data_IF_531211271276
#
_entry.id   IF_531211271276
#
_cell.length_a   1.000
_cell.length_b   1.000
_cell.length_c   1.000
_cell.angle_alpha   90.00
_cell.angle_beta   90.00
_cell.angle_gamma   90.00
#
_symmetry.space_group_name_H-M   'P 1'
#
loop_
_entity.id
_entity.type
_entity.pdbx_description
1 polymer ?
#
# COMPACT_ATOMS: atom_id res chain seq x y z
N UNK A 1 -7.30 48.24 -0.05
CA UNK A 1 -7.86 47.66 -0.86
C UNK A 1 -6.98 46.13 -1.07
N UNK A 2 -7.72 44.89 -0.14
CA UNK A 2 -6.46 44.06 0.21
C UNK A 2 -6.97 43.30 -1.01
N UNK A 3 -5.58 42.35 -0.96
CA UNK A 3 -5.04 41.53 -1.69
C UNK A 3 -5.60 39.74 -0.64
N UNK A 4 -6.78 39.23 -1.77
CA UNK A 4 -7.03 37.79 -1.10
C UNK A 4 -6.49 36.72 -1.82
N UNK A 5 -5.69 36.16 -0.92
CA UNK A 5 -4.52 35.08 -0.88
C UNK A 5 -5.58 34.09 -0.87
N UNK A 6 -6.53 33.17 -1.62
CA UNK A 6 -7.02 32.59 -1.86
C UNK A 6 -6.22 31.08 -2.13
N UNK A 7 -6.27 30.36 -1.19
CA UNK A 7 -5.22 29.04 -1.38
C UNK A 7 -5.83 28.20 -2.23
N UNK A 8 -5.48 27.46 -3.42
CA UNK A 8 -6.07 26.63 -4.31
C UNK A 8 -6.13 24.79 -3.26
N UNK A 9 -6.92 25.34 -2.23
CA UNK A 9 -7.42 23.54 -2.30
C UNK A 9 -8.08 22.87 -3.29
N UNK A 10 -7.55 22.30 -4.32
CA UNK A 10 -8.10 21.16 -5.05
C UNK A 10 -6.87 20.63 -6.04
N UNK A 11 -6.05 20.67 -5.80
CA UNK A 11 -4.73 19.58 -6.56
C UNK A 11 -4.84 18.27 -5.63
N UNK A 12 -5.02 18.60 -4.58
CA UNK A 12 -5.00 16.83 -3.79
C UNK A 12 -6.11 15.55 -3.94
N UNK A 13 -7.26 15.65 -4.77
CA UNK A 13 -8.09 15.01 -5.34
C UNK A 13 -7.71 14.12 -6.51
N UNK A 14 -6.85 14.45 -7.17
CA UNK A 14 -6.67 13.59 -8.44
C UNK A 14 -5.50 12.50 -8.52
N UNK A 15 -5.14 12.45 -7.54
CA UNK A 15 -3.91 11.17 -6.63
C UNK A 15 -4.63 10.58 -6.20
N UNK A 16 -5.63 10.82 -5.42
CA UNK A 16 -6.72 9.51 -4.53
C UNK A 16 -7.06 8.64 -5.67
N UNK A 17 -7.77 9.74 -6.66
CA UNK A 17 -8.26 8.45 -7.64
C UNK A 17 -7.34 7.50 -8.67
N UNK A 18 -6.52 7.41 -8.51
CA UNK A 18 -5.33 6.60 -8.92
C UNK A 18 -5.35 5.71 -8.08
N UNK A 19 -5.29 5.83 -6.89
CA UNK A 19 -4.82 3.99 -5.89
C UNK A 19 -6.01 3.47 -6.35
N UNK A 20 -7.47 4.18 -5.97
CA UNK A 20 -8.68 3.62 -5.85
C UNK A 20 -8.94 2.55 -7.19
N UNK A 21 -8.05 2.29 -8.43
CA UNK A 21 -8.28 1.63 -9.49
C UNK A 21 -7.38 0.47 -9.24
N UNK A 22 -6.61 0.11 -8.14
CA UNK A 22 -6.16 -1.16 -8.26
C UNK A 22 -7.22 -2.25 -7.34
N UNK A 23 -7.91 -1.52 -6.72
CA UNK A 23 -8.96 -2.27 -6.18
C UNK A 23 -9.95 -2.87 -7.29
N UNK A 24 -9.33 -3.85 -8.03
CA UNK A 24 -9.91 -4.68 -8.92
C UNK A 24 -9.63 -6.00 -8.22
N UNK A 25 -9.29 -6.19 -7.18
CA UNK A 25 -9.18 -7.65 -6.51
C UNK A 25 -10.56 -8.40 -7.00
N UNK A 26 -9.91 -9.29 -7.86
CA UNK A 26 -10.79 -11.11 -8.32
C UNK A 26 -12.00 -11.07 -7.78
N UNK A 27 -13.40 -11.46 -8.07
CA UNK A 27 -14.76 -11.81 -7.45
C UNK A 27 -14.49 -13.42 -6.91
N UNK A 28 -13.60 -13.89 -5.81
CA UNK A 28 -13.97 -14.82 -5.86
C UNK A 28 -15.40 -15.19 -5.35
N UNK A 29 -16.24 -16.59 -6.09
CA UNK A 29 -17.88 -16.37 -5.54
C UNK A 29 -17.62 -16.88 -3.98
N UNK A 30 -16.88 -16.59 -2.89
CA UNK A 30 -16.83 -16.99 -2.11
C UNK A 30 -17.11 -15.30 -0.78
N UNK A 31 -17.12 -14.04 -1.71
CA UNK A 31 -17.01 -12.86 -1.31
C UNK A 31 -18.50 -12.59 -0.06
N UNK A 32 -17.84 -12.85 1.21
CA UNK A 32 -18.80 -12.78 2.21
C UNK A 32 -18.98 -11.03 2.43
N UNK A 33 -20.47 -10.69 2.30
CA UNK A 33 -20.49 -9.29 2.66
C UNK A 33 -20.35 -8.74 3.72
N UNK A 34 -19.08 -7.93 3.93
CA UNK A 34 -18.24 -7.41 4.78
C UNK A 34 -18.34 -6.23 4.91
N UNK A 35 -18.26 -5.12 5.67
CA UNK A 35 -18.79 -4.20 5.81
C UNK A 35 -17.55 -3.10 4.65
N UNK A 36 -17.44 -2.34 4.15
CA UNK A 36 -16.66 -1.74 3.26
C UNK A 36 -15.05 -1.04 3.85
N UNK A 37 -15.55 -1.54 5.56
CA UNK A 37 -13.94 -0.79 5.78
C UNK A 37 -13.67 -2.39 6.67
N UNK A 38 -13.86 -3.38 6.33
CA UNK A 38 -13.29 -4.68 6.72
C UNK A 38 -12.06 -5.12 6.11
N UNK A 39 -11.75 -4.57 4.49
CA UNK A 39 -10.74 -4.79 3.73
C UNK A 39 -9.48 -4.07 3.71
N UNK A 40 -9.69 -3.01 5.08
CA UNK A 40 -8.56 -1.62 5.69
C UNK A 40 -7.59 -2.37 6.33
N UNK A 41 -6.35 -1.90 6.38
CA UNK A 41 -5.43 -2.43 7.48
C UNK A 41 -5.97 -1.78 8.63
N UNK A 42 -5.89 -2.42 9.69
CA UNK A 42 -6.45 -1.26 10.76
C UNK A 42 -5.42 -0.20 11.46
N UNK A 43 -5.52 0.80 11.63
CA UNK A 43 -4.57 1.69 11.68
C UNK A 43 -3.54 2.34 11.26
N UNK A 44 -3.75 1.88 9.82
CA UNK A 44 -2.67 2.28 8.28
C UNK A 44 -1.87 1.03 8.62
N UNK A 45 -1.42 -0.02 9.61
CA UNK A 45 -0.44 -1.05 9.77
C UNK A 45 -0.56 -2.14 9.01
N UNK A 46 0.48 -2.19 7.82
CA UNK A 46 0.60 -3.34 7.04
C UNK A 46 1.68 -4.02 7.04
N UNK A 47 1.00 -4.99 7.51
CA UNK A 47 2.65 -6.31 8.34
C UNK A 47 2.83 -6.73 6.84
N UNK A 48 4.36 -7.01 6.54
CA UNK A 48 5.31 -7.52 5.43
C UNK A 48 5.79 -8.54 5.64
N UNK A 49 6.48 -9.77 4.45
CA UNK A 49 7.31 -10.19 4.79
C UNK A 49 7.54 -10.25 3.33
N UNK A 50 8.96 -10.72 3.14
CA UNK A 50 9.13 -10.81 1.80
C UNK A 50 9.55 -12.68 1.31
N UNK A 51 9.45 -12.82 0.69
CA UNK A 51 9.64 -14.64 0.29
C UNK A 51 11.15 -14.75 -0.35
N UNK A 52 11.49 -16.18 0.09
CA UNK A 52 13.23 -16.27 0.11
C UNK A 52 13.59 -16.07 -0.99
N UNK A 53 12.58 -16.30 -2.02
CA UNK A 53 13.29 -15.95 -3.46
C UNK A 53 13.89 -14.57 -3.44
N UNK A 54 13.90 -13.35 -2.74
CA UNK A 54 14.74 -12.35 -2.50
C UNK A 54 16.01 -12.16 -1.97
N UNK A 55 16.47 -13.26 -1.27
CA UNK A 55 17.73 -14.00 -0.73
C UNK A 55 18.58 -14.10 -1.84
N UNK A 56 18.24 -13.88 -3.15
CA UNK A 56 18.98 -14.05 -5.02
C UNK A 56 19.14 -12.42 -5.23
N UNK A 57 17.85 -11.52 -4.94
CA UNK A 57 17.87 -10.36 -5.52
C UNK A 57 18.15 -9.05 -4.48
N UNK A 58 19.25 -8.58 -3.96
CA UNK A 58 19.16 -7.84 -2.87
C UNK A 58 18.54 -6.28 -3.53
N UNK A 59 18.76 -6.09 -4.66
CA UNK A 59 18.66 -5.04 -5.48
C UNK A 59 16.77 -4.73 -5.61
N UNK A 60 16.13 -5.62 -5.87
CA UNK A 60 14.78 -6.05 -5.86
C UNK A 60 14.32 -5.58 -4.38
N UNK A 61 14.61 -6.07 -3.70
CA UNK A 61 14.49 -6.18 -1.83
C UNK A 61 14.77 -4.51 -1.52
N UNK A 62 15.62 -4.15 -2.29
CA UNK A 62 15.54 -2.90 -1.70
C UNK A 62 15.15 -1.69 -2.17
N UNK A 63 14.68 -1.77 -3.89
CA UNK A 63 13.84 -1.31 -4.24
C UNK A 63 12.14 -0.80 -3.65
N UNK A 64 11.83 -2.56 -3.49
CA UNK A 64 10.22 -2.44 -2.82
C UNK A 64 10.55 -1.25 -1.49
N UNK A 65 11.28 -1.63 -0.96
CA UNK A 65 11.49 -1.13 0.78
C UNK A 65 11.64 0.44 0.68
N UNK A 66 12.64 0.95 -0.16
CA UNK A 66 12.50 2.19 -0.99
C UNK A 66 10.72 2.68 -1.10
N UNK A 67 10.36 1.92 -2.31
CA UNK A 67 9.10 2.10 -2.92
C UNK A 67 7.86 2.52 -1.20
N UNK A 68 7.54 1.68 -0.45
CA UNK A 68 7.31 1.68 1.35
C UNK A 68 8.05 2.75 2.05
N UNK A 69 9.24 3.11 1.63
CA UNK A 69 9.79 4.58 2.79
C UNK A 69 8.89 5.83 1.86
N UNK A 70 8.66 5.49 0.72
CA UNK A 70 7.67 6.82 -0.22
C UNK A 70 6.41 6.59 0.06
N UNK A 71 5.52 5.90 0.85
CA UNK A 71 4.10 5.89 1.25
C UNK A 71 4.12 6.23 2.26
N UNK A 72 5.67 5.85 3.23
CA UNK A 72 5.33 6.28 5.01
C UNK A 72 5.71 7.70 4.94
N UNK A 73 6.50 8.21 4.10
CA UNK A 73 6.70 9.53 4.45
C UNK A 73 5.21 10.62 4.10
N UNK A 74 4.77 10.29 2.70
CA UNK A 74 3.94 11.33 2.14
C UNK A 74 2.04 10.49 2.56
N UNK A 75 1.89 9.49 3.61
CA UNK A 75 0.59 8.67 4.05
C UNK A 75 0.50 8.26 5.41
N UNK A 76 -0.53 7.99 5.93
CA UNK A 76 -0.49 7.31 7.55
C UNK A 76 -0.39 5.96 7.78
N UNK A 77 0.23 5.33 6.01
CA UNK A 77 0.53 4.30 6.59
C UNK A 77 1.61 3.43 6.40
N UNK A 78 2.17 2.53 7.52
CA UNK A 78 3.08 2.28 7.59
C UNK A 78 3.35 0.49 7.83
N UNK A 79 4.52 0.47 7.69
CA UNK A 79 4.84 -0.96 6.95
C UNK A 79 5.88 -1.84 7.92
N UNK A 80 5.48 -2.54 8.74
CA UNK A 80 6.48 -3.82 10.13
C UNK A 80 6.42 -5.09 9.24
N UNK A 81 7.79 -5.31 9.55
CA UNK A 81 8.08 -6.69 9.37
C UNK A 81 7.20 -7.60 10.13
N UNK A 82 6.52 -8.18 9.57
CA UNK A 82 5.77 -9.25 9.81
C UNK A 82 6.47 -10.47 10.91
N UNK A 83 5.67 -10.69 11.90
CA UNK A 83 6.44 -11.37 13.13
C UNK A 83 5.19 -12.80 13.06
N UNK A 84 3.96 -12.27 13.70
CA UNK A 84 2.84 -13.65 14.41
C UNK A 84 2.02 -13.27 13.76
N UNK A 85 1.44 -11.69 12.73
CA UNK A 85 0.20 -11.14 12.37
C UNK A 85 -0.23 -12.38 11.19
N UNK A 86 -1.58 -12.29 11.58
CA UNK A 86 -2.49 -13.48 10.41
C UNK A 86 -2.86 -12.75 9.17
N UNK A 87 -2.92 -11.67 8.86
CA UNK A 87 -3.24 -11.50 8.01
C UNK A 87 -1.66 -10.10 7.38
N UNK A 88 -1.18 -9.94 6.43
CA UNK A 88 0.07 -9.32 5.95
C UNK A 88 0.25 -10.01 4.35
N UNK A 89 0.83 -8.61 4.07
CA UNK A 89 1.87 -9.36 2.54
C UNK A 89 2.78 -9.70 2.32
N UNK A 90 2.37 -11.12 1.75
CA UNK A 90 3.51 -11.72 1.02
C UNK A 90 4.59 -11.01 -0.42
N UNK A 91 5.55 -10.56 -0.25
CA UNK A 91 5.91 -10.19 -1.64
C UNK A 91 7.10 -10.78 -2.26
N UNK A 92 6.52 -11.49 -3.23
CA UNK A 92 7.36 -12.74 -3.75
C UNK A 92 8.07 -12.14 -5.68
N UNK A 93 9.10 -12.71 -5.12
CA UNK A 93 9.75 -11.96 -6.24
C UNK A 93 9.32 -12.89 -7.76
N UNK A 94 9.15 -12.26 -9.00
CA UNK A 94 8.90 -13.42 -9.84
C UNK A 94 10.52 -13.63 -10.47
N UNK A 95 10.32 -14.94 -10.67
CA UNK A 95 11.64 -15.63 -11.17
C UNK A 95 11.96 -15.11 -12.54
N UNK A 96 12.53 -14.99 -13.13
CA UNK A 96 12.71 -13.96 -14.39
C UNK A 96 13.01 -15.53 -15.23
N UNK A 97 12.28 -16.11 -15.56
CA UNK A 97 13.06 -17.27 -16.53
C UNK A 97 13.89 -17.26 -18.09
#
# INVERSE_FOLDING_TARGET
MGLPLILPRLHGLCITALITVIITVSPSPEARIRAQNDFLWPGGVVPYSFSKAFNKNQHERMLVLKAMEGFENSTCIRFIQRTTEADYLQIVAHPIS
#
